data_IF_479578968808
#
_entry.id   IF_479578968808
#
_cell.length_a   1.000
_cell.length_b   1.000
_cell.length_c   1.000
_cell.angle_alpha   90.00
_cell.angle_beta   90.00
_cell.angle_gamma   90.00
#
_symmetry.space_group_name_H-M   'P 1'
#
loop_
_entity.id
_entity.type
_entity.pdbx_description
1 polymer ?
#
# COMPACT_ATOMS: atom_id res chain seq x y z
N UNK A 1 -30.86 -37.34 -48.37
CA UNK A 1 -30.39 -36.43 -48.79
C UNK A 1 -31.06 -35.11 -48.15
N UNK A 2 -30.57 -33.95 -47.22
CA UNK A 2 -29.63 -34.00 -46.29
C UNK A 2 -29.97 -33.38 -45.05
N UNK A 3 -29.30 -33.07 -44.29
CA UNK A 3 -28.96 -32.50 -42.74
C UNK A 3 -29.10 -31.26 -42.49
N UNK A 4 -30.26 -30.68 -41.82
CA UNK A 4 -30.07 -29.24 -40.94
C UNK A 4 -29.17 -29.46 -40.27
N UNK A 5 -27.94 -28.49 -39.80
CA UNK A 5 -27.16 -28.28 -38.92
C UNK A 5 -27.64 -26.88 -38.24
N UNK A 6 -27.86 -27.01 -36.80
CA UNK A 6 -27.72 -25.78 -36.52
C UNK A 6 -26.25 -24.92 -35.85
N UNK A 7 -26.08 -24.52 -36.25
CA UNK A 7 -25.25 -23.15 -35.88
C UNK A 7 -25.28 -22.84 -34.26
N UNK A 8 -24.78 -23.38 -33.31
CA UNK A 8 -25.21 -23.39 -31.76
C UNK A 8 -23.52 -22.24 -31.74
N UNK A 9 -24.14 -21.04 -31.48
CA UNK A 9 -23.32 -19.77 -30.98
C UNK A 9 -23.05 -19.82 -29.52
N UNK A 10 -22.02 -20.01 -29.15
CA UNK A 10 -21.63 -20.05 -27.88
C UNK A 10 -21.52 -18.21 -28.07
N UNK A 11 -21.66 -17.26 -27.25
CA UNK A 11 -21.46 -16.17 -26.98
C UNK A 11 -20.77 -16.05 -25.51
N UNK A 12 -19.77 -15.73 -25.35
CA UNK A 12 -18.31 -16.17 -24.03
C UNK A 12 -18.94 -14.64 -23.60
N UNK A 13 -20.15 -14.65 -22.67
CA UNK A 13 -20.36 -13.22 -22.20
C UNK A 13 -18.92 -12.82 -20.70
N UNK A 14 -17.48 -12.58 -21.52
CA UNK A 14 -16.63 -11.85 -20.19
C UNK A 14 -17.32 -10.89 -19.45
N UNK A 15 -17.86 -10.85 -17.97
CA UNK A 15 -18.24 -10.32 -17.63
C UNK A 15 -17.24 -9.58 -16.54
N UNK A 16 -16.33 -8.60 -17.13
CA UNK A 16 -15.56 -8.25 -16.43
C UNK A 16 -16.23 -7.37 -15.14
N UNK A 17 -15.87 -8.05 -13.88
CA UNK A 17 -16.42 -7.84 -12.82
C UNK A 17 -15.44 -6.80 -12.41
N UNK A 18 -15.75 -5.16 -12.20
CA UNK A 18 -15.37 -4.73 -11.36
C UNK A 18 -14.99 -5.17 -9.78
N UNK A 19 -14.21 -5.22 -9.57
CA UNK A 19 -13.69 -5.63 -8.02
C UNK A 19 -13.89 -3.78 -7.25
N UNK A 20 -14.76 -3.35 -6.90
CA UNK A 20 -14.47 -2.43 -6.14
C UNK A 20 -14.36 -3.16 -4.86
N UNK A 21 -12.43 -2.79 -5.10
CA UNK A 21 -11.81 -3.11 -3.60
C UNK A 21 -12.15 -2.31 -2.74
N UNK A 22 -12.88 -2.30 -1.67
CA UNK A 22 -13.15 -1.54 -0.33
C UNK A 22 -12.34 -2.02 0.06
N UNK A 23 -11.29 -0.69 0.56
CA UNK A 23 -10.18 -0.46 1.06
C UNK A 23 -10.87 -0.89 2.59
N UNK A 24 -10.00 -1.86 3.10
CA UNK A 24 -10.46 -2.27 4.10
C UNK A 24 -10.07 -0.55 5.53
N UNK A 25 -11.17 -0.64 6.08
CA UNK A 25 -11.60 0.32 6.94
C UNK A 25 -10.97 -0.22 8.49
N UNK A 26 -9.23 0.27 8.00
CA UNK A 26 -8.84 0.07 9.66
C UNK A 26 -9.65 0.42 10.75
N UNK A 27 -9.82 -0.05 11.98
CA UNK A 27 -9.98 0.60 13.58
C UNK A 27 -8.70 0.91 13.62
N UNK A 28 -9.27 1.72 14.96
CA UNK A 28 -7.46 1.79 15.20
C UNK A 28 -6.23 0.94 15.36
N UNK A 29 -6.99 -0.09 16.16
CA UNK A 29 -6.48 -1.71 16.96
C UNK A 29 -5.67 -1.86 15.61
N UNK A 30 -5.17 -1.55 14.37
CA UNK A 30 -4.36 -2.23 13.17
C UNK A 30 -3.27 -1.64 13.27
N UNK A 31 -2.92 -0.32 13.55
CA UNK A 31 -1.08 0.55 13.81
C UNK A 31 -0.33 -0.41 14.42
N UNK A 32 1.02 0.35 13.98
CA UNK A 32 2.28 -0.51 14.39
C UNK A 32 2.85 -1.35 13.92
N UNK A 33 2.66 -1.22 12.67
CA UNK A 33 2.89 -2.70 11.75
C UNK A 33 4.33 -3.20 11.95
N UNK A 34 4.95 -2.47 12.02
CA UNK A 34 6.82 -3.07 12.40
C UNK A 34 6.88 -3.69 13.54
N UNK A 35 5.58 -3.90 14.28
CA UNK A 35 6.24 -5.14 15.57
C UNK A 35 5.27 -6.12 15.27
N UNK A 36 4.94 -6.56 13.91
CA UNK A 36 4.34 -7.90 13.20
C UNK A 36 4.90 -8.07 11.97
N UNK A 37 5.81 -7.01 11.35
CA UNK A 37 6.53 -6.98 9.92
C UNK A 37 8.24 -6.77 10.49
N UNK A 38 8.55 -7.83 9.46
CA UNK A 38 10.21 -8.11 9.08
C UNK A 38 10.53 -7.87 7.92
N UNK A 39 11.94 -7.17 8.50
CA UNK A 39 12.95 -7.25 6.83
C UNK A 39 11.92 -6.04 5.79
N UNK A 40 11.33 -4.87 6.88
CA UNK A 40 10.77 -3.97 6.12
C UNK A 40 11.74 -2.97 5.62
N UNK A 41 11.48 -2.60 4.18
CA UNK A 41 12.67 -1.52 3.24
C UNK A 41 11.60 -1.04 2.29
N UNK A 42 12.36 0.01 1.80
CA UNK A 42 11.82 1.27 0.96
C UNK A 42 12.71 0.39 -0.07
N UNK A 43 11.68 0.23 -1.50
CA UNK A 43 12.12 0.01 -3.08
C UNK A 43 11.82 0.71 -4.01
N UNK A 44 12.61 0.97 -4.49
CA UNK A 44 11.84 1.76 -5.89
C UNK A 44 11.30 2.95 -5.68
N UNK A 45 11.81 3.68 -4.31
CA UNK A 45 11.61 5.28 -4.18
C UNK A 45 10.78 5.49 -2.88
N UNK A 46 9.33 4.58 -3.16
CA UNK A 46 8.02 4.47 -2.44
C UNK A 46 7.21 3.37 -1.80
N UNK A 47 7.75 1.98 -2.31
CA UNK A 47 7.62 0.92 -1.98
C UNK A 47 7.70 0.53 -0.37
N UNK A 48 7.09 0.72 0.36
CA UNK A 48 7.35 -0.30 1.62
C UNK A 48 7.23 -1.69 1.53
N UNK A 49 8.17 -2.61 1.64
CA UNK A 49 7.98 -3.61 1.21
C UNK A 49 8.59 -4.83 2.88
N UNK A 50 7.97 -5.86 3.06
CA UNK A 50 8.43 -6.67 3.92
C UNK A 50 7.88 -8.11 4.19
N UNK A 51 7.63 -8.47 5.24
CA UNK A 51 7.13 -10.12 5.33
C UNK A 51 6.22 -9.71 6.90
N UNK A 52 5.01 -9.91 6.48
CA UNK A 52 4.23 -9.88 7.81
C UNK A 52 3.21 -10.78 8.38
N UNK A 53 3.55 -10.62 9.28
CA UNK A 53 3.14 -12.57 10.53
C UNK A 53 1.31 -11.66 10.04
N UNK A 54 0.79 -13.45 9.85
CA UNK A 54 -0.83 -13.57 9.68
C UNK A 54 -1.41 -14.58 10.78
N UNK A 55 -2.64 -14.19 10.87
CA UNK A 55 -3.40 -14.47 12.36
C UNK A 55 -3.10 -15.90 12.51
N UNK A 56 -2.48 -16.86 11.42
CA UNK A 56 -1.85 -18.20 11.51
C UNK A 56 -0.58 -18.76 11.81
N UNK A 57 -0.39 -17.39 12.05
CA UNK A 57 1.27 -17.47 12.41
C UNK A 57 2.29 -17.41 11.43
N UNK A 58 2.25 -17.73 9.93
CA UNK A 58 2.72 -17.76 8.85
C UNK A 58 3.13 -16.06 8.26
N UNK A 59 3.99 -15.80 7.50
CA UNK A 59 4.86 -14.83 6.96
C UNK A 59 4.07 -14.63 5.88
N UNK A 60 3.28 -13.31 5.05
CA UNK A 60 3.51 -13.01 3.80
C UNK A 60 3.78 -11.81 3.15
N UNK A 61 4.55 -12.05 2.43
CA UNK A 61 5.48 -11.01 1.49
C UNK A 61 4.43 -9.76 1.02
N UNK A 62 4.39 -8.70 1.30
CA UNK A 62 3.68 -7.64 1.29
C UNK A 62 4.00 -6.45 0.73
N UNK A 63 3.50 -5.44 -0.26
CA UNK A 63 3.71 -4.10 0.06
C UNK A 63 2.87 -2.96 -0.15
N UNK A 64 2.98 -1.66 0.22
CA UNK A 64 2.86 -0.76 0.02
C UNK A 64 3.04 0.54 -0.55
N UNK A 65 2.25 1.28 -1.41
CA UNK A 65 3.17 2.32 -1.72
C UNK A 65 2.78 3.32 -1.31
N UNK A 66 3.95 4.30 -0.33
CA UNK A 66 3.44 5.15 0.12
C UNK A 66 3.18 6.48 -0.68
N UNK A 67 3.94 6.71 -1.57
CA UNK A 67 3.48 7.70 -2.69
C UNK A 67 2.12 7.77 -3.17
N UNK A 68 1.42 7.11 -2.61
CA UNK A 68 -0.18 6.79 -2.60
C UNK A 68 -0.59 7.76 -1.23
N UNK A 69 -0.06 7.78 -0.16
CA UNK A 69 -0.45 7.88 1.19
C UNK A 69 0.39 8.74 2.03
N UNK A 70 1.23 9.66 1.19
CA UNK A 70 2.05 10.65 1.99
C UNK A 70 1.95 12.00 1.15
N UNK A 71 2.00 13.02 1.52
CA UNK A 71 1.97 14.30 1.02
C UNK A 71 3.11 15.19 1.89
N UNK A 72 3.77 15.85 0.75
CA UNK A 72 4.56 17.14 1.38
C UNK A 72 3.64 18.45 0.91
N UNK A 73 3.26 18.77 2.15
CA UNK A 73 1.69 19.93 1.85
C UNK A 73 2.58 21.04 2.67
N UNK A 74 2.00 22.49 2.25
CA UNK A 74 1.75 23.54 2.11
C UNK A 74 2.34 23.90 3.29
N UNK A 75 2.28 23.38 4.18
CA UNK A 75 2.73 23.37 6.01
C UNK A 75 4.26 23.23 5.81
N UNK A 76 5.45 22.82 4.72
CA UNK A 76 6.37 21.86 4.50
C UNK A 76 6.74 21.35 5.49
N UNK A 77 5.68 20.21 5.77
CA UNK A 77 5.87 18.52 6.54
C UNK A 77 5.28 17.70 5.40
N UNK A 78 5.63 16.57 5.70
CA UNK A 78 5.00 15.59 5.41
C UNK A 78 4.09 15.13 6.32
N UNK A 79 2.68 14.44 5.44
CA UNK A 79 1.32 14.30 6.05
C UNK A 79 0.88 13.07 5.56
N UNK A 80 0.26 12.38 6.50
CA UNK A 80 -0.75 11.14 5.63
C UNK A 80 -1.86 12.12 4.89
N UNK A 81 -2.22 11.38 3.65
CA UNK A 81 -2.99 11.78 2.91
C UNK A 81 -3.48 10.95 2.01
N UNK A 82 -4.88 10.94 1.57
CA UNK A 82 -5.35 10.04 0.39
C UNK A 82 -4.96 10.55 -0.88
N UNK A 83 -4.72 9.87 -1.70
CA UNK A 83 -3.99 10.19 -2.99
C UNK A 83 -2.51 11.20 -3.10
N UNK A 84 -1.65 10.85 -1.80
CA UNK A 84 -0.55 11.64 -1.95
C UNK A 84 0.03 11.59 -2.77
N UNK A 85 1.31 12.59 -3.14
CA UNK A 85 2.38 12.87 -3.83
C UNK A 85 3.63 13.22 -3.38
N UNK A 86 4.31 12.76 -2.36
CA UNK A 86 5.72 13.11 -1.64
C UNK A 86 6.51 13.39 -2.55
N UNK A 87 6.28 11.94 -3.53
CA UNK A 87 7.78 11.71 -4.48
C UNK A 87 8.27 13.08 -5.43
N UNK A 88 7.02 13.94 -5.76
CA UNK A 88 6.81 15.30 -6.84
C UNK A 88 7.81 16.37 -5.94
N UNK A 89 7.98 16.21 -4.85
CA UNK A 89 8.95 17.17 -4.12
C UNK A 89 9.76 16.35 -3.43
N UNK A 90 9.91 15.40 -2.91
CA UNK A 90 11.22 15.18 -1.96
C UNK A 90 12.11 13.95 -2.82
N UNK A 91 12.81 13.89 -2.28
CA UNK A 91 14.00 12.63 -2.73
C UNK A 91 14.79 12.07 -1.60
N UNK A 92 15.65 10.96 -2.02
CA UNK A 92 16.36 10.66 -1.18
C UNK A 92 15.90 9.82 -0.01
N UNK A 93 14.92 8.88 0.02
CA UNK A 93 14.43 7.88 1.00
C UNK A 93 14.75 6.84 1.50
N UNK A 94 14.86 7.24 2.72
CA UNK A 94 14.97 5.85 3.57
C UNK A 94 14.17 5.83 4.59
N UNK A 95 14.59 4.37 5.67
CA UNK A 95 13.50 4.05 6.19
C UNK A 95 14.49 3.63 7.94
N UNK A 96 14.10 4.51 8.76
CA UNK A 96 15.06 4.55 9.93
C UNK A 96 13.54 4.00 10.69
N UNK A 97 14.44 2.47 11.58
CA UNK A 97 13.88 1.73 12.57
C UNK A 97 12.73 0.91 12.18
N UNK A 98 12.62 0.98 10.90
CA UNK A 98 11.55 0.01 10.16
C UNK A 98 10.81 0.63 9.88
N UNK A 99 10.31 2.13 10.64
CA UNK A 99 8.74 2.78 10.95
C UNK A 99 8.96 4.12 10.44
N UNK A 100 10.49 4.86 10.57
CA UNK A 100 10.18 6.37 10.14
C UNK A 100 10.76 6.29 9.37
N UNK A 101 9.94 7.14 8.16
CA UNK A 101 10.10 7.40 7.04
C UNK A 101 11.24 8.83 6.99
N UNK A 102 12.00 8.61 6.12
CA UNK A 102 13.11 9.86 6.16
C UNK A 102 13.41 10.31 4.81
N UNK A 103 13.19 11.72 4.33
CA UNK A 103 12.74 12.07 2.96
C UNK A 103 13.45 13.05 2.96
N UNK A 104 14.68 14.01 2.04
CA UNK A 104 14.62 15.52 2.00
C UNK A 104 13.59 15.82 0.72
N UNK A 105 13.16 17.22 1.71
CA UNK A 105 11.88 17.79 1.05
C UNK A 105 12.23 19.25 1.06
N UNK A 106 11.81 20.15 -0.36
CA UNK A 106 12.20 21.40 -0.06
C UNK A 106 13.18 22.20 0.58
N UNK A 107 14.11 21.05 0.46
CA UNK A 107 15.61 21.31 1.24
C UNK A 107 16.35 21.13 2.34
N UNK A 108 15.04 20.72 3.24
CA UNK A 108 15.22 19.60 4.23
C UNK A 108 14.69 18.61 4.66
N UNK A 109 15.20 17.92 5.37
CA UNK A 109 15.20 16.23 5.56
C UNK A 109 13.67 16.45 6.93
N UNK A 110 12.71 15.82 6.28
CA UNK A 110 11.39 15.43 6.73
C UNK A 110 11.43 14.41 7.07
N UNK A 111 10.73 14.05 8.34
CA UNK A 111 10.43 12.74 8.62
C UNK A 111 9.11 12.19 8.88
N UNK A 112 8.62 11.45 8.87
CA UNK A 112 6.70 10.64 9.48
C UNK A 112 6.80 9.29 10.10
N UNK A 113 5.97 9.28 11.00
CA UNK A 113 6.30 7.90 11.53
C UNK A 113 4.99 6.78 10.82
N UNK A 114 5.43 6.03 10.58
CA UNK A 114 4.55 5.42 9.55
C UNK A 114 3.49 4.64 10.27
N UNK A 115 4.47 3.80 11.72
CA UNK A 115 3.12 3.44 12.35
C UNK A 115 1.82 3.88 12.67
N UNK A 116 2.16 5.45 12.80
CA UNK A 116 0.70 5.91 13.12
C UNK A 116 -0.27 5.54 12.28
N UNK A 117 0.10 4.59 10.91
CA UNK A 117 -1.36 4.73 10.09
C UNK A 117 -1.13 3.63 8.85
N UNK A 118 0.01 2.70 9.27
CA UNK A 118 0.14 1.56 8.66
C UNK A 118 0.26 0.61 9.28
N UNK A 119 -0.55 -0.49 9.03
CA UNK A 119 -0.94 -1.56 10.22
C UNK A 119 -0.69 -2.89 8.97
N UNK A 120 -0.40 -3.94 9.94
CA UNK A 120 -1.07 -5.43 9.39
C UNK A 120 -1.99 -5.57 9.37
N UNK A 121 -2.74 -5.98 8.33
CA UNK A 121 -4.12 -6.79 8.04
C UNK A 121 -3.80 -7.83 7.82
N UNK A 122 -3.26 -9.48 8.68
CA UNK A 122 -3.72 -10.58 8.24
C UNK A 122 -2.73 -11.10 7.03
N UNK A 123 -1.13 -10.46 7.16
CA UNK A 123 0.04 -10.16 6.90
C UNK A 123 0.22 -9.44 5.54
N UNK A 124 -1.09 -8.36 5.73
CA UNK A 124 -1.53 -7.25 4.37
C UNK A 124 -1.14 -5.59 4.74
N UNK A 125 0.82 -5.25 4.16
CA UNK A 125 0.39 -4.10 5.09
C UNK A 125 -0.95 -2.99 4.38
N UNK A 126 -1.27 -2.30 5.82
CA UNK A 126 -2.82 -1.75 4.91
C UNK A 126 -2.28 -0.45 5.61
N UNK A 127 -3.06 0.95 4.96
CA UNK A 127 -3.10 2.17 5.14
C UNK A 127 -4.03 2.57 5.77
N UNK A 128 -4.11 3.24 7.13
CA UNK A 128 -5.23 3.69 8.10
C UNK A 128 -5.57 4.89 7.65
N UNK A 129 -6.86 5.51 7.12
CA UNK A 129 -6.65 6.66 6.17
C UNK A 129 -7.65 7.26 6.84
#
# INVERSE_FOLDING_TARGET
MGYASPLILFALIVTASAILVERPHCNEDVKDYSKTCDDVVIKDGSWLNGNCIKKDKSTHGTDLNLNDLVQFATDHNLHRKEFGNFLGSCSGVTLEDKHILVTQCGGDIKKIDLNEFIGNMDGTLTACL
#
